data_IF_197096647323
#
_entry.id   IF_197096647323
#
_cell.length_a   1.000
_cell.length_b   1.000
_cell.length_c   1.000
_cell.angle_alpha   90.00
_cell.angle_beta   90.00
_cell.angle_gamma   90.00
#
_symmetry.space_group_name_H-M   'P 1'
#
loop_
_entity.id
_entity.type
_entity.pdbx_description
1 polymer ?
#
# COMPACT_ATOMS: atom_id res chain seq x y z
N UNK A 1 17.99 17.33 3.19
CA UNK A 1 16.53 17.10 3.84
C UNK A 1 16.16 16.15 5.10
N UNK A 2 16.33 16.09 6.35
CA UNK A 2 16.19 15.53 7.54
C UNK A 2 15.25 14.53 7.07
N UNK A 3 15.39 13.01 7.01
CA UNK A 3 14.64 11.92 6.35
C UNK A 3 13.36 11.61 7.72
N UNK A 4 12.20 11.88 6.87
CA UNK A 4 10.89 11.45 8.41
C UNK A 4 10.98 10.09 8.70
N UNK A 5 11.27 10.00 10.03
CA UNK A 5 11.33 9.06 10.99
C UNK A 5 10.03 8.20 11.05
N UNK A 6 9.56 7.13 10.21
CA UNK A 6 8.57 6.11 10.18
C UNK A 6 8.83 4.70 10.96
N UNK A 7 8.82 5.60 12.31
CA UNK A 7 8.18 4.24 13.42
C UNK A 7 7.39 3.37 12.70
N UNK A 8 7.13 1.97 13.70
CA UNK A 8 6.17 0.90 13.45
C UNK A 8 4.76 1.75 13.22
N UNK A 9 4.51 2.58 14.42
CA UNK A 9 3.45 3.25 14.61
C UNK A 9 3.03 4.14 13.40
N UNK A 10 3.63 4.66 13.28
CA UNK A 10 3.39 5.84 12.09
C UNK A 10 3.19 5.07 10.94
N UNK A 11 3.75 4.22 10.88
CA UNK A 11 3.73 3.35 9.51
C UNK A 11 2.37 2.53 9.52
N UNK A 12 1.84 1.96 10.80
CA UNK A 12 0.37 1.62 10.77
C UNK A 12 -0.55 2.63 10.99
N UNK A 13 -0.08 3.48 11.08
CA UNK A 13 -1.42 5.09 10.78
C UNK A 13 -1.45 5.28 9.23
N UNK A 14 -0.17 5.23 9.19
CA UNK A 14 -0.13 5.93 7.52
C UNK A 14 -1.21 4.45 6.86
N UNK A 15 -0.83 3.70 7.03
CA UNK A 15 -1.64 2.21 6.41
C UNK A 15 -3.16 2.21 6.67
N UNK A 16 -3.65 2.51 7.94
CA UNK A 16 -4.82 2.75 8.33
C UNK A 16 -5.73 3.98 7.62
N UNK A 17 -4.86 5.02 7.50
CA UNK A 17 -5.55 6.09 6.53
C UNK A 17 -5.19 6.08 5.09
N UNK A 18 -4.88 5.30 4.50
CA UNK A 18 -4.68 5.04 3.26
C UNK A 18 -5.73 4.04 2.35
N UNK A 19 -6.16 3.06 3.82
CA UNK A 19 -7.21 2.04 3.32
C UNK A 19 -8.77 2.83 3.12
N UNK A 20 -8.60 4.32 3.97
CA UNK A 20 -9.69 5.09 3.88
C UNK A 20 -10.11 5.96 2.55
N UNK A 21 -8.69 5.56 1.79
CA UNK A 21 -8.28 6.33 0.88
C UNK A 21 -7.82 5.73 -0.62
N UNK A 22 -9.21 5.11 -0.64
CA UNK A 22 -9.39 4.47 -1.87
C UNK A 22 -8.81 4.84 -3.51
N UNK A 23 -8.81 5.99 -4.07
CA UNK A 23 -8.79 6.62 -4.93
C UNK A 23 -7.21 6.71 -4.91
N UNK A 24 -6.26 6.71 -3.89
CA UNK A 24 -4.62 6.58 -3.78
C UNK A 24 -3.84 5.38 -4.38
N UNK A 25 -5.02 4.18 -4.00
CA UNK A 25 -4.44 2.71 -4.54
C UNK A 25 -4.92 1.91 -5.30
N UNK A 26 -6.48 2.04 -5.24
CA UNK A 26 -7.21 1.21 -5.94
C UNK A 26 -7.48 1.56 -7.40
N UNK A 27 -7.19 0.95 -8.33
CA UNK A 27 -7.06 1.25 -9.98
C UNK A 27 -9.26 1.49 -10.31
N UNK A 28 -9.68 0.39 -9.83
CA UNK A 28 -11.09 0.83 -10.02
C UNK A 28 -11.72 2.01 -9.92
N UNK A 29 -11.47 2.97 -8.98
CA UNK A 29 -11.92 4.12 -8.31
C UNK A 29 -11.69 5.07 -9.62
N UNK A 30 -13.29 5.66 -9.94
CA UNK A 30 -13.21 6.37 -10.77
C UNK A 30 -12.18 7.45 -10.67
N UNK A 31 -11.92 7.90 -9.37
CA UNK A 31 -10.90 9.14 -8.89
C UNK A 31 -9.67 8.55 -8.94
N UNK A 32 -9.65 7.34 -9.23
CA UNK A 32 -8.01 7.14 -9.33
C UNK A 32 -6.78 7.86 -10.42
N UNK A 33 -7.86 8.44 -11.20
CA UNK A 33 -6.98 9.26 -12.53
C UNK A 33 -7.09 10.68 -11.94
N UNK A 34 -7.51 10.86 -10.84
CA UNK A 34 -7.68 12.42 -10.45
C UNK A 34 -6.70 12.70 -9.39
N UNK A 35 -5.82 13.61 -10.67
CA UNK A 35 -4.04 14.00 -10.12
C UNK A 35 -4.50 14.61 -8.82
N UNK A 36 -5.53 15.85 -9.05
CA UNK A 36 -5.86 17.15 -7.81
C UNK A 36 -6.43 16.23 -6.88
N UNK A 37 -7.33 15.63 -6.46
CA UNK A 37 -7.63 14.21 -5.57
C UNK A 37 -6.72 13.70 -4.56
N UNK A 38 -5.57 13.14 -5.71
CA UNK A 38 -4.82 12.55 -5.11
C UNK A 38 -3.33 13.11 -4.29
N UNK A 39 -2.79 14.34 -4.97
CA UNK A 39 -2.06 15.77 -4.36
C UNK A 39 -2.62 16.26 -2.93
N UNK A 40 -3.97 16.46 -3.35
CA UNK A 40 -4.78 17.31 -1.71
C UNK A 40 -4.30 16.19 -0.45
N UNK A 41 -5.20 14.43 -0.79
CA UNK A 41 -4.84 13.67 0.43
C UNK A 41 -3.56 13.52 0.51
N UNK A 42 -2.22 13.47 -0.22
CA UNK A 42 -1.37 13.33 0.08
C UNK A 42 -0.53 14.76 1.27
N UNK A 43 -0.86 15.92 0.27
CA UNK A 43 -1.10 17.15 1.38
C UNK A 43 -1.79 16.65 2.75
N UNK A 44 -3.04 16.53 2.66
CA UNK A 44 -3.19 16.05 3.99
C UNK A 44 -2.78 15.24 5.15
N UNK A 45 -2.34 14.09 4.19
CA UNK A 45 -1.38 12.89 5.07
C UNK A 45 0.00 13.45 5.54
N UNK A 46 0.36 14.35 4.79
CA UNK A 46 1.58 15.37 5.16
C UNK A 46 1.34 15.91 6.47
N UNK A 47 0.01 16.85 6.36
CA UNK A 47 -0.22 17.66 7.44
C UNK A 47 -0.39 16.90 8.75
N UNK A 48 -0.94 16.05 8.55
CA UNK A 48 -1.41 15.22 9.97
C UNK A 48 0.14 14.65 10.12
N UNK A 49 1.02 13.63 9.59
CA UNK A 49 2.36 13.99 9.96
C UNK A 49 3.59 14.82 10.35
N UNK A 50 3.19 15.86 10.30
CA UNK A 50 4.03 17.21 10.53
C UNK A 50 5.45 16.60 9.67
N UNK A 51 5.46 16.38 7.97
CA UNK A 51 6.16 15.77 7.08
C UNK A 51 5.39 16.89 5.90
N UNK A 52 6.76 16.61 4.94
CA UNK A 52 6.49 16.60 3.39
C UNK A 52 5.62 15.68 2.56
N UNK A 53 4.83 16.07 1.78
CA UNK A 53 3.82 15.61 0.43
C UNK A 53 5.05 14.44 -0.39
N UNK A 54 5.76 14.83 -0.44
CA UNK A 54 6.78 13.71 -0.77
C UNK A 54 7.79 12.57 -0.35
N UNK A 55 7.39 12.83 0.71
CA UNK A 55 7.47 12.24 2.28
C UNK A 55 7.10 10.84 2.10
N UNK A 56 5.58 11.71 2.29
CA UNK A 56 4.63 10.94 2.03
C UNK A 56 4.31 9.86 1.25
N UNK A 57 4.27 10.41 -0.07
CA UNK A 57 4.45 9.66 -1.09
C UNK A 57 5.07 8.89 -1.50
N UNK A 58 6.32 9.00 -1.07
CA UNK A 58 7.82 7.83 -1.02
C UNK A 58 7.38 6.95 -0.50
N UNK A 59 6.49 6.97 0.88
CA UNK A 59 6.20 6.28 1.75
C UNK A 59 5.30 5.49 1.53
N UNK A 60 4.26 5.63 0.82
CA UNK A 60 3.31 5.09 0.16
C UNK A 60 3.83 4.44 -0.77
N UNK A 61 4.50 5.23 -1.90
CA UNK A 61 4.81 4.29 -3.08
C UNK A 61 6.18 2.68 -2.35
N UNK A 62 6.43 2.68 -1.63
CA UNK A 62 7.18 1.93 -0.35
C UNK A 62 6.52 0.79 -0.51
N UNK A 63 5.66 1.42 0.40
CA UNK A 63 5.01 0.32 1.33
C UNK A 63 4.02 -0.64 0.10
N UNK A 64 3.48 0.00 -0.81
CA UNK A 64 2.45 -0.72 -1.75
C UNK A 64 3.61 -1.32 -2.91
N UNK A 65 4.70 -1.03 -3.27
CA UNK A 65 5.72 -1.99 -3.68
C UNK A 65 5.92 -2.98 -3.10
N UNK A 66 6.74 -2.79 -2.33
CA UNK A 66 7.03 -4.12 -1.31
C UNK A 66 5.35 -4.91 -1.00
N UNK A 67 4.54 -4.33 -1.08
CA UNK A 67 3.09 -5.55 -0.78
C UNK A 67 2.94 -6.50 -2.37
N UNK A 68 3.19 -5.25 -3.17
CA UNK A 68 2.76 -6.67 -4.69
C UNK A 68 3.99 -7.37 -5.01
N UNK A 69 5.90 -7.48 -4.26
CA UNK A 69 6.29 -8.22 -4.24
C UNK A 69 6.81 -9.43 -3.22
N UNK A 70 5.85 -8.71 -1.93
CA UNK A 70 5.50 -9.90 -0.85
C UNK A 70 4.14 -11.28 -1.57
N UNK A 71 3.04 -10.32 -2.46
CA UNK A 71 1.94 -10.94 -3.00
C UNK A 71 2.44 -12.12 -4.10
N UNK A 72 3.21 -11.31 -5.18
CA UNK A 72 4.07 -11.90 -6.22
C UNK A 72 4.75 -13.62 -5.32
N UNK A 73 5.39 -13.07 -4.34
CA UNK A 73 6.20 -14.48 -3.73
C UNK A 73 5.23 -15.17 -3.18
N UNK A 74 4.06 -14.98 -2.50
CA UNK A 74 2.56 -15.95 -2.50
C UNK A 74 2.15 -16.84 -3.67
N UNK A 75 1.82 -15.81 -4.39
CA UNK A 75 1.16 -16.53 -5.56
C UNK A 75 1.94 -17.44 -6.65
N UNK A 76 3.64 -17.12 -6.93
CA UNK A 76 4.47 -17.78 -7.42
C UNK A 76 4.50 -19.55 -7.12
N UNK A 77 4.65 -19.37 -5.56
CA UNK A 77 4.84 -20.45 -4.89
C UNK A 77 3.51 -21.77 -4.71
N UNK A 78 2.27 -20.62 -5.47
CA UNK A 78 1.13 -21.99 -5.74
C UNK A 78 1.34 -22.48 -6.99
N UNK A 79 2.09 -21.53 -7.72
CA UNK A 79 1.67 -22.18 -9.36
C UNK A 79 2.48 -23.16 -9.44
N UNK A 80 3.99 -23.42 -8.42
CA UNK A 80 4.93 -24.44 -9.22
C UNK A 80 5.44 -25.33 -8.25
N UNK A 81 5.35 -26.41 -8.28
CA UNK A 81 5.36 -27.73 -7.75
C UNK A 81 6.26 -27.91 -6.55
N UNK A 82 6.44 -28.20 -5.40
CA UNK A 82 7.30 -28.64 -4.48
C UNK A 82 6.52 -28.26 -3.05
N UNK A 83 6.25 -28.89 -2.23
CA UNK A 83 6.18 -28.94 -0.76
C UNK A 83 5.13 -27.77 -0.44
N UNK A 84 4.22 -28.65 0.35
CA UNK A 84 2.78 -27.51 1.11
C UNK A 84 2.94 -26.66 2.20
N UNK A 85 4.01 -25.76 1.86
CA UNK A 85 3.87 -24.38 2.80
C UNK A 85 3.54 -23.30 2.10
N UNK A 86 2.77 -23.05 2.23
CA UNK A 86 1.82 -21.60 2.02
C UNK A 86 3.06 -20.86 2.63
N UNK A 87 3.18 -19.48 2.23
CA UNK A 87 4.21 -18.53 2.12
C UNK A 87 3.55 -17.81 2.86
N UNK A 88 4.18 -17.94 3.92
CA UNK A 88 3.50 -16.81 5.20
C UNK A 88 4.17 -15.67 4.77
N UNK A 89 4.12 -14.31 4.53
CA UNK A 89 4.86 -12.89 4.44
C UNK A 89 5.20 -12.42 5.71
N UNK A 90 6.36 -12.96 6.27
CA UNK A 90 6.90 -12.28 7.86
C UNK A 90 6.87 -10.76 7.68
N UNK A 91 6.74 -10.49 7.08
CA UNK A 91 6.38 -8.90 6.42
C UNK A 91 5.68 -7.96 8.08
N UNK A 92 5.48 -7.63 9.23
CA UNK A 92 4.82 -6.52 9.52
C UNK A 92 3.07 -5.71 9.04
N UNK A 93 3.91 -5.39 8.04
CA UNK A 93 2.46 -4.84 7.38
C UNK A 93 1.83 -4.99 6.47
N UNK A 94 2.24 -6.83 6.04
CA UNK A 94 1.62 -7.41 5.19
C UNK A 94 -0.14 -7.73 4.93
N UNK A 95 -0.36 -7.91 6.42
CA UNK A 95 -1.89 -8.41 6.97
C UNK A 95 -2.42 -7.02 7.11
N UNK A 96 -2.02 -5.64 6.97
CA UNK A 96 -2.55 -4.28 7.34
C UNK A 96 -2.76 -3.90 5.91
N UNK A 97 -2.06 -4.44 4.62
CA UNK A 97 -2.25 -3.84 3.49
C UNK A 97 -2.87 -4.66 2.45
N UNK A 98 -3.73 -6.19 3.21
CA UNK A 98 -4.78 -7.14 2.78
C UNK A 98 -6.08 -6.58 1.80
N UNK A 99 -6.25 -5.40 2.29
CA UNK A 99 -7.24 -4.50 2.23
C UNK A 99 -6.64 -4.14 0.26
N UNK A 100 -6.04 -4.04 -0.20
CA UNK A 100 -5.59 -3.82 -1.36
C UNK A 100 -5.90 -4.53 -2.44
N UNK A 101 -6.07 -5.98 -1.88
CA UNK A 101 -6.54 -7.61 -3.05
C UNK A 101 -7.49 -7.36 -3.06
N UNK A 102 -8.80 -7.00 -2.11
CA UNK A 102 -10.00 -7.07 -2.24
C UNK A 102 -10.41 -5.86 -3.49
N UNK A 103 -9.96 -4.81 -4.19
CA UNK A 103 -10.04 -4.42 -4.48
C UNK A 103 -10.27 -4.83 -6.51
N UNK A 104 -8.80 -5.90 -6.50
CA UNK A 104 -8.38 -6.18 -7.69
C UNK A 104 -9.39 -7.33 -8.21
N UNK A 105 -10.33 -7.49 -8.17
CA UNK A 105 -11.62 -8.42 -8.72
C UNK A 105 -12.40 -7.60 -9.68
N UNK A 106 -12.24 -7.06 -10.26
CA UNK A 106 -12.71 -6.81 -11.51
C UNK A 106 -11.42 -6.75 -13.12
N UNK A 107 -10.94 -8.17 -13.35
CA UNK A 107 -10.62 -8.45 -14.60
C UNK A 107 -10.69 -10.23 -14.86
N UNK A 108 -12.25 -10.36 -15.10
CA UNK A 108 -12.74 -11.19 -16.20
C UNK A 108 -13.00 -10.78 -17.08
N UNK A 109 -12.25 -10.95 -18.17
CA UNK A 109 -12.46 -11.02 -19.58
C UNK A 109 -12.47 -12.07 -20.43
#
# INVERSE_FOLDING_TARGET
>A
MSKFDWTKNKTKLLISLLEKLPHLWDVSQADYKNRSKRTASIEQLAQQFNTDSGEVGRKLHNLMTQFNNELRKTRKRKNGQGSGEVYISKWEFFEALQFMQSSSKCTEI
#
